data_IF_616769033184
#
_entry.id   IF_616769033184
#
_cell.length_a   1.000
_cell.length_b   1.000
_cell.length_c   1.000
_cell.angle_alpha   90.00
_cell.angle_beta   90.00
_cell.angle_gamma   90.00
#
_symmetry.space_group_name_H-M   'P 1'
#
loop_
_entity.id
_entity.type
_entity.pdbx_description
1 polymer ?
#
# COMPACT_ATOMS: atom_id res chain seq x y z
N UNK A 1 68.07 15.34 -30.06
CA UNK A 1 68.28 15.46 -28.45
C UNK A 1 66.65 15.04 -27.56
N UNK A 2 66.16 14.01 -27.53
CA UNK A 2 64.63 13.61 -27.27
C UNK A 2 65.26 13.55 -25.99
N UNK A 3 63.75 14.10 -24.99
CA UNK A 3 63.63 13.50 -24.14
C UNK A 3 61.77 13.18 -23.90
N UNK A 4 62.06 12.03 -23.78
CA UNK A 4 60.38 11.15 -24.05
C UNK A 4 60.01 11.05 -22.24
N UNK A 5 58.81 11.87 -22.03
CA UNK A 5 57.96 11.97 -21.19
C UNK A 5 57.14 10.96 -20.99
N UNK A 6 57.00 10.12 -20.77
CA UNK A 6 56.09 9.09 -20.42
C UNK A 6 55.06 9.30 -18.97
N UNK A 7 53.55 9.92 -19.18
CA UNK A 7 52.82 9.64 -18.14
C UNK A 7 52.44 8.78 -17.91
N UNK A 8 52.67 8.33 -16.79
CA UNK A 8 51.93 7.71 -15.55
C UNK A 8 50.10 8.11 -15.34
N UNK A 9 49.38 7.13 -16.10
CA UNK A 9 48.16 7.55 -15.41
C UNK A 9 47.55 6.38 -14.60
N UNK A 10 47.51 7.02 -13.48
CA UNK A 10 46.68 6.19 -12.25
C UNK A 10 45.28 6.36 -12.22
N UNK A 11 44.95 5.04 -12.87
CA UNK A 11 43.12 4.67 -12.52
C UNK A 11 42.84 4.51 -11.30
N UNK A 12 42.49 5.87 -10.29
CA UNK A 12 41.37 4.90 -9.30
C UNK A 12 40.33 4.46 -9.55
N UNK A 13 40.25 3.27 -9.49
CA UNK A 13 39.14 2.44 -9.61
C UNK A 13 38.25 2.69 -8.26
N UNK A 14 37.83 3.96 -8.01
CA UNK A 14 36.61 3.96 -7.37
C UNK A 14 35.11 2.78 -6.79
N UNK A 15 35.31 1.74 -5.98
CA UNK A 15 34.78 1.04 -5.83
C UNK A 15 33.54 1.99 -5.13
N UNK A 16 32.31 2.24 -6.05
CA UNK A 16 31.23 2.03 -5.64
C UNK A 16 30.35 1.66 -4.88
N UNK A 17 30.40 1.16 -3.66
CA UNK A 17 29.71 0.63 -2.82
C UNK A 17 28.32 0.76 -2.94
N UNK A 18 27.78 0.30 -3.64
CA UNK A 18 26.37 0.47 -3.49
C UNK A 18 25.97 -0.31 -2.02
N UNK A 19 25.73 0.78 -1.01
CA UNK A 19 24.87 0.14 0.63
C UNK A 19 23.48 0.10 0.02
N UNK A 20 22.84 -1.39 -0.10
CA UNK A 20 21.18 -1.39 -0.87
C UNK A 20 21.05 -1.53 1.08
N UNK A 21 20.38 0.26 1.38
CA UNK A 21 20.25 0.36 2.55
C UNK A 21 18.40 -0.97 2.27
N UNK A 22 18.38 -1.96 2.02
CA UNK A 22 17.10 -3.17 2.49
C UNK A 22 17.21 -2.44 3.91
N UNK A 23 16.89 -1.58 4.72
CA UNK A 23 16.35 -2.11 5.91
C UNK A 23 14.73 -2.59 5.48
N UNK A 24 14.55 -3.60 5.68
CA UNK A 24 13.57 -4.54 5.74
C UNK A 24 12.80 -4.02 6.68
N UNK A 25 11.03 -3.00 6.64
CA UNK A 25 9.89 -2.84 7.29
C UNK A 25 10.38 -3.87 8.56
N UNK A 26 10.86 -4.35 9.71
CA UNK A 26 10.86 -5.02 10.61
C UNK A 26 10.21 -4.50 12.23
N UNK A 27 10.26 -3.13 11.26
CA UNK A 27 9.38 -2.54 12.95
C UNK A 27 7.41 -3.30 13.10
N UNK A 28 7.34 -3.48 14.14
CA UNK A 28 5.93 -4.24 14.13
C UNK A 28 4.18 -3.06 13.81
N UNK A 29 3.75 -3.53 13.09
CA UNK A 29 2.52 -2.85 12.79
C UNK A 29 1.96 -2.48 13.70
N UNK A 30 1.73 -1.23 13.98
CA UNK A 30 0.91 -0.20 14.46
C UNK A 30 -0.50 -1.16 14.86
N UNK A 31 -1.23 -0.72 15.96
CA UNK A 31 -2.63 -1.77 16.54
C UNK A 31 -3.59 -0.67 15.32
N UNK A 32 -5.09 -1.81 14.60
CA UNK A 32 -5.46 -1.22 13.88
C UNK A 32 -6.38 -0.14 14.43
N UNK A 33 -7.34 0.43 13.56
CA UNK A 33 -8.45 1.89 13.82
C UNK A 33 -9.54 1.20 14.78
N UNK A 34 -9.65 -0.46 14.22
CA UNK A 34 -10.98 -1.03 14.77
C UNK A 34 -10.19 -2.09 15.54
N UNK A 35 -11.15 -2.53 16.50
CA UNK A 35 -10.74 -3.57 17.44
C UNK A 35 -11.97 -4.78 16.87
N UNK A 36 -11.47 -5.54 17.87
CA UNK A 36 -12.88 -7.40 17.40
C UNK A 36 -13.73 -6.70 18.03
N UNK A 37 -14.89 -6.86 17.08
CA UNK A 37 -16.27 -6.01 17.91
C UNK A 37 -16.40 -5.14 17.77
N UNK A 38 -15.55 -4.31 16.34
CA UNK A 38 -16.23 -2.75 15.28
C UNK A 38 -16.20 -1.51 16.21
N UNK A 39 -15.64 -1.67 17.54
CA UNK A 39 -15.17 -0.46 18.26
C UNK A 39 -13.70 0.19 17.57
N UNK A 40 -14.22 1.53 17.16
CA UNK A 40 -12.62 2.58 17.12
C UNK A 40 -12.01 2.55 18.07
N UNK A 41 -10.28 2.04 18.14
CA UNK A 41 -9.79 2.84 19.01
C UNK A 41 -9.42 3.60 19.20
N UNK A 42 -9.74 4.89 19.99
CA UNK A 42 -9.65 6.29 19.80
C UNK A 42 -8.14 7.11 19.64
N UNK A 43 -6.81 5.93 20.41
CA UNK A 43 -5.67 6.24 20.47
C UNK A 43 -4.77 6.09 18.72
N UNK A 44 -5.77 5.01 18.10
CA UNK A 44 -5.21 4.51 16.47
C UNK A 44 -6.23 5.52 15.96
N UNK A 45 -6.96 6.18 16.22
CA UNK A 45 -7.89 7.29 15.15
C UNK A 45 -7.30 8.66 15.86
N UNK A 46 -6.51 8.69 16.60
CA UNK A 46 -5.79 10.03 17.17
C UNK A 46 -4.47 10.12 16.01
N UNK A 47 -3.65 8.89 15.66
CA UNK A 47 -2.66 8.50 14.97
C UNK A 47 -2.85 8.76 13.78
N UNK A 48 -3.72 8.07 13.26
CA UNK A 48 -4.29 8.24 11.90
C UNK A 48 -4.02 10.05 11.11
N UNK A 49 -5.25 10.79 12.07
CA UNK A 49 -5.72 11.90 12.04
C UNK A 49 -4.29 12.91 11.53
N UNK A 50 -3.34 12.70 12.42
CA UNK A 50 -1.89 13.45 11.81
C UNK A 50 -1.32 12.89 10.14
N UNK A 51 -2.01 11.48 9.78
CA UNK A 51 -1.35 11.75 8.02
C UNK A 51 -2.59 12.21 7.58
N UNK A 52 -4.12 12.61 8.00
CA UNK A 52 -4.91 13.18 7.22
C UNK A 52 -4.76 14.70 7.15
N UNK A 53 -3.83 15.79 8.06
CA UNK A 53 -3.34 16.83 8.40
C UNK A 53 -1.99 17.18 7.54
N UNK A 54 -1.09 16.09 7.51
CA UNK A 54 -0.02 16.28 6.75
C UNK A 54 0.36 16.63 5.37
N UNK A 55 0.80 17.28 5.60
CA UNK A 55 0.85 17.85 3.94
C UNK A 55 1.31 17.24 2.52
N UNK A 56 0.39 17.40 1.68
CA UNK A 56 0.32 16.79 0.57
C UNK A 56 1.64 16.66 -0.25
N UNK A 57 1.91 16.27 -0.71
CA UNK A 57 3.49 15.90 -1.45
C UNK A 57 3.16 15.87 -3.15
N UNK A 58 2.63 14.95 -3.62
CA UNK A 58 2.27 14.11 -4.86
C UNK A 58 1.16 15.08 -5.73
N UNK A 59 1.27 14.67 -6.72
CA UNK A 59 1.08 15.46 -7.89
C UNK A 59 -0.21 14.86 -8.18
N UNK A 60 -0.58 13.60 -7.84
CA UNK A 60 -1.80 12.91 -8.15
C UNK A 60 -3.18 13.68 -6.92
N UNK A 61 -4.07 13.28 -7.08
CA UNK A 61 -5.05 13.53 -5.80
C UNK A 61 -5.14 12.60 -4.92
N UNK A 62 -4.99 13.51 -3.49
CA UNK A 62 -5.64 12.62 -2.32
C UNK A 62 -7.03 12.60 -2.57
N UNK A 63 -7.22 11.39 -2.24
CA UNK A 63 -8.54 11.13 -2.53
C UNK A 63 -9.27 11.00 -0.94
N UNK A 64 -10.68 11.97 -0.84
CA UNK A 64 -11.29 11.79 0.27
C UNK A 64 -12.50 10.74 0.22
N UNK A 65 -12.54 10.32 1.89
CA UNK A 65 -14.06 9.44 1.67
C UNK A 65 -15.05 9.41 0.16
N UNK A 66 -15.68 10.62 0.50
CA UNK A 66 -16.73 10.71 -0.68
C UNK A 66 -16.37 10.14 -2.66
N UNK A 67 -14.77 10.48 -2.81
CA UNK A 67 -14.32 10.44 -3.83
C UNK A 67 -13.93 8.96 -3.68
N UNK A 68 -13.91 7.94 -2.68
CA UNK A 68 -13.56 6.60 -2.63
C UNK A 68 -15.00 5.84 -2.69
N UNK A 69 -15.79 6.20 -2.47
CA UNK A 69 -17.23 5.92 -2.31
C UNK A 69 -17.89 6.03 -3.74
N UNK A 70 -17.32 7.00 -4.87
CA UNK A 70 -17.87 7.54 -5.66
C UNK A 70 -17.32 6.51 -6.67
N UNK A 71 -15.91 5.97 -6.56
CA UNK A 71 -15.17 5.22 -7.02
C UNK A 71 -15.82 3.30 -7.32
N UNK A 72 -16.15 3.19 -5.72
CA UNK A 72 -16.36 1.73 -5.60
C UNK A 72 -18.10 1.72 -5.73
N UNK A 73 -18.62 2.82 -6.16
CA UNK A 73 -19.97 2.67 -6.74
C UNK A 73 -19.95 2.42 -8.43
N UNK A 74 -18.79 2.46 -8.62
CA UNK A 74 -18.33 1.94 -10.52
C UNK A 74 -17.48 0.80 -10.47
N UNK A 75 -17.62 -0.48 -10.46
CA UNK A 75 -16.80 -1.06 -10.40
C UNK A 75 -15.97 -1.85 -11.22
N UNK A 76 -16.78 -1.63 -12.48
CA UNK A 76 -16.23 -2.03 -14.19
C UNK A 76 -15.42 -0.45 -14.24
N UNK A 77 -15.45 0.35 -13.92
CA UNK A 77 -14.27 1.61 -14.43
C UNK A 77 -13.42 2.00 -13.74
N UNK A 78 -13.09 1.43 -12.36
CA UNK A 78 -11.91 1.77 -11.58
C UNK A 78 -11.30 0.06 -11.22
N UNK A 79 -9.94 0.03 -10.94
CA UNK A 79 -9.18 -0.84 -9.98
C UNK A 79 -8.33 -0.23 -8.89
N UNK A 80 -8.41 -0.66 -8.04
CA UNK A 80 -7.94 -0.51 -6.33
C UNK A 80 -6.77 -1.27 -7.01
N UNK A 81 -5.29 -0.56 -6.60
CA UNK A 81 -3.89 -1.16 -6.67
C UNK A 81 -3.50 -1.10 -4.87
N UNK A 82 -3.69 -2.32 -4.60
CA UNK A 82 -3.83 -2.05 -2.92
C UNK A 82 -1.79 -2.64 -2.72
N UNK A 83 -1.29 -2.03 -2.52
CA UNK A 83 0.47 -1.77 -2.18
C UNK A 83 0.89 -2.70 -1.18
N UNK A 84 0.23 -2.79 -0.31
CA UNK A 84 0.30 -3.21 0.99
C UNK A 84 1.04 -4.58 0.93
N UNK A 85 1.83 -5.08 2.05
CA UNK A 85 2.29 -6.71 2.28
C UNK A 85 0.93 -7.58 3.10
N UNK A 86 0.67 -8.91 2.57
CA UNK A 86 -0.29 -9.85 3.07
C UNK A 86 -0.36 -9.15 4.59
N UNK A 87 0.50 -9.17 5.65
CA UNK A 87 0.06 -8.95 6.99
C UNK A 87 -0.50 -7.82 7.01
N UNK A 88 -0.05 -6.57 6.74
CA UNK A 88 -1.21 -5.46 6.73
C UNK A 88 -2.65 -5.50 6.32
N UNK A 89 -2.87 -6.58 5.25
CA UNK A 89 -4.21 -6.79 4.83
C UNK A 89 -4.66 -7.48 6.04
N UNK A 90 -4.48 -8.47 6.16
CA UNK A 90 -4.65 -9.02 7.19
C UNK A 90 -5.27 -8.14 8.97
N UNK A 91 -4.20 -7.38 9.33
CA UNK A 91 -4.05 -6.46 10.52
C UNK A 91 -5.40 -5.51 10.38
N UNK A 92 -5.29 -4.66 9.28
CA UNK A 92 -6.12 -3.27 8.65
C UNK A 92 -7.11 -3.57 7.83
N UNK A 93 -7.51 -4.74 7.32
CA UNK A 93 -8.42 -5.16 5.98
C UNK A 93 -7.92 -4.76 5.30
N UNK A 94 -9.43 -4.94 4.04
CA UNK A 94 -9.13 -4.01 2.50
C UNK A 94 -10.34 -3.46 2.03
N UNK A 95 -10.29 -3.24 0.80
CA UNK A 95 -11.31 -2.60 0.17
C UNK A 95 -11.79 -3.79 -0.71
N UNK A 96 -13.43 -4.07 -0.84
CA UNK A 96 -13.89 -5.45 -1.33
C UNK A 96 -13.65 -5.30 -3.00
N UNK A 97 -12.72 -4.73 -3.53
CA UNK A 97 -12.54 -5.27 -5.01
C UNK A 97 -10.67 -4.64 -4.92
N UNK A 98 -10.16 -4.99 -5.21
CA UNK A 98 -8.60 -4.58 -5.53
C UNK A 98 -7.58 -5.89 -6.16
N UNK A 99 -6.44 -5.01 -6.64
CA UNK A 99 -5.69 -6.07 -7.14
C UNK A 99 -4.18 -5.87 -6.13
N UNK A 100 -4.09 -6.77 -5.03
CA UNK A 100 -2.83 -6.83 -4.44
C UNK A 100 -1.23 -6.88 -5.35
N UNK A 101 -0.27 -5.46 -5.26
CA UNK A 101 0.70 -5.54 -5.72
C UNK A 101 1.84 -5.10 -4.67
N UNK A 102 2.43 -5.26 -4.00
CA UNK A 102 2.97 -4.80 -3.24
C UNK A 102 4.29 -3.60 -3.97
N UNK A 103 4.03 -2.79 -3.15
CA UNK A 103 4.34 -1.37 -3.68
C UNK A 103 6.25 -1.56 -4.41
N UNK A 104 7.05 -2.48 -3.42
CA UNK A 104 8.21 -3.14 -3.68
C UNK A 104 8.68 -3.73 -5.32
N UNK A 105 7.49 -4.27 -6.04
CA UNK A 105 7.40 -5.00 -7.00
C UNK A 105 6.44 -3.92 -8.22
N UNK A 106 5.75 -3.52 -7.91
CA UNK A 106 4.85 -2.15 -8.48
C UNK A 106 5.71 -2.09 -10.01
N UNK A 107 6.67 -1.23 -10.21
CA UNK A 107 7.19 -1.43 -11.38
C UNK A 107 7.79 -2.51 -12.02
N UNK A 108 7.60 -3.93 -11.72
CA UNK A 108 7.88 -5.03 -12.15
C UNK A 108 6.58 -5.62 -12.98
N UNK A 109 5.20 -4.87 -12.46
CA UNK A 109 4.16 -5.27 -12.59
C UNK A 109 3.25 -4.56 -13.32
N UNK A 110 4.05 -3.44 -13.76
CA UNK A 110 3.46 -2.30 -14.93
C UNK A 110 2.91 -3.15 -15.77
N UNK A 111 3.37 -4.10 -16.72
CA UNK A 111 3.33 -4.73 -18.08
C UNK A 111 1.69 -5.35 -17.54
N UNK A 112 1.44 -5.82 -16.32
CA UNK A 112 -0.45 -6.40 -16.82
C UNK A 112 -1.34 -5.61 -15.73
N UNK A 113 -1.01 -4.29 -15.40
CA UNK A 113 -1.97 -3.49 -15.03
C UNK A 113 -2.68 -2.89 -16.57
N UNK A 114 -3.90 -2.89 -15.70
CA UNK A 114 -4.98 -2.58 -17.19
C UNK A 114 -4.85 -1.28 -17.33
N UNK A 115 -4.83 -0.39 -18.27
CA UNK A 115 -4.90 0.89 -19.03
C UNK A 115 -6.37 1.48 -19.55
N UNK A 116 -7.41 0.53 -19.64
CA UNK A 116 -8.54 1.04 -19.56
C UNK A 116 -9.72 1.17 -18.90
N UNK A 117 -8.97 1.05 -17.61
CA UNK A 117 -9.71 1.68 -16.52
C UNK A 117 -8.99 2.84 -15.66
N UNK A 118 -9.66 3.29 -14.66
CA UNK A 118 -8.77 4.16 -13.76
C UNK A 118 -8.52 3.58 -12.60
N UNK A 119 -7.21 4.15 -12.36
CA UNK A 119 -6.69 3.43 -10.60
C UNK A 119 -6.51 3.99 -9.63
N UNK A 120 -6.89 3.44 -8.74
CA UNK A 120 -6.66 3.69 -6.94
C UNK A 120 -5.50 3.51 -6.42
N UNK A 121 -4.44 4.20 -6.36
CA UNK A 121 -3.53 3.19 -5.24
C UNK A 121 -3.75 3.48 -3.71
N UNK A 122 -3.90 2.31 -2.88
CA UNK A 122 -4.00 2.28 -1.81
C UNK A 122 -3.09 2.19 -0.67
N UNK A 123 -2.06 2.30 0.37
CA UNK A 123 -1.91 2.16 1.55
C UNK A 123 -2.60 2.14 2.60
N UNK A 124 -1.92 1.93 3.86
CA UNK A 124 -2.65 1.69 5.54
C UNK A 124 -2.97 3.73 5.36
N UNK A 125 -1.37 4.80 4.80
CA UNK A 125 -1.87 6.37 5.30
C UNK A 125 -1.28 6.35 3.70
N UNK A 126 -2.19 7.58 3.13
CA UNK A 126 -2.12 7.91 1.56
C UNK A 126 -0.95 8.10 1.46
N UNK A 127 -0.14 8.54 1.90
CA UNK A 127 1.59 8.85 1.23
C UNK A 127 2.21 7.81 0.75
N UNK A 128 2.34 6.26 1.47
CA UNK A 128 3.00 5.29 0.26
C UNK A 128 2.41 5.22 -1.18
N UNK A 129 0.71 5.33 -1.60
CA UNK A 129 -0.43 5.37 -2.33
C UNK A 129 0.09 6.51 -3.50
N UNK A 130 0.34 8.14 -2.64
CA UNK A 130 0.40 8.69 -3.47
C UNK A 130 1.73 9.29 -4.47
N UNK A 131 3.04 8.50 -3.64
CA UNK A 131 4.07 7.91 -4.84
C UNK A 131 4.27 7.28 -5.63
N UNK A 132 3.29 5.99 -5.12
CA UNK A 132 2.69 5.11 -6.43
C UNK A 132 1.97 5.75 -7.10
N UNK A 133 1.12 6.27 -6.68
CA UNK A 133 -0.02 7.07 -7.93
C UNK A 133 1.18 7.90 -8.69
N UNK A 134 1.86 9.02 -7.95
CA UNK A 134 2.75 9.75 -9.11
C UNK A 134 3.50 8.99 -10.14
N UNK A 135 4.24 7.95 -10.26
CA UNK A 135 5.04 6.65 -10.68
C UNK A 135 3.78 6.21 -11.88
N UNK A 136 2.30 5.65 -11.50
CA UNK A 136 1.99 5.00 -12.49
C UNK A 136 1.28 6.38 -13.45
N UNK A 137 1.22 7.45 -13.11
CA UNK A 137 0.90 8.98 -14.00
C UNK A 137 1.83 8.90 -14.93
N UNK A 138 2.78 8.86 -14.30
CA UNK A 138 4.32 9.37 -15.06
C UNK A 138 4.53 7.72 -15.86
N UNK A 139 3.97 7.06 -16.12
CA UNK A 139 4.09 5.79 -16.66
C UNK A 139 2.74 5.53 -17.93
N UNK A 140 2.30 6.73 -17.99
CA UNK A 140 0.83 6.53 -18.68
C UNK A 140 -0.64 6.42 -18.39
N UNK A 141 -0.67 5.56 -17.04
CA UNK A 141 -1.68 5.07 -16.55
C UNK A 141 -2.73 6.02 -16.04
N UNK A 142 -4.35 6.03 -16.24
CA UNK A 142 -5.26 6.62 -16.01
C UNK A 142 -5.30 6.85 -14.58
N UNK A 143 -4.84 7.50 -13.22
CA UNK A 143 -4.77 7.34 -12.02
C UNK A 143 -6.07 8.21 -11.57
N UNK A 144 -7.00 7.59 -10.77
CA UNK A 144 -8.08 8.81 -9.87
C UNK A 144 -7.38 9.01 -8.84
N UNK A 145 -6.69 8.49 -8.19
CA UNK A 145 -5.67 9.09 -6.92
C UNK A 145 -5.35 8.02 -6.34
N UNK A 146 -5.14 8.37 -4.78
CA UNK A 146 -4.35 7.58 -3.60
C UNK A 146 -5.17 8.20 -2.56
N UNK A 147 -5.45 6.87 -1.62
CA UNK A 147 -6.32 6.95 -0.63
C UNK A 147 -5.27 5.81 0.38
N UNK A 148 -5.44 6.20 2.06
CA UNK A 148 -5.15 5.47 2.61
C UNK A 148 -6.23 4.81 3.44
N UNK A 149 -6.35 3.57 3.44
CA UNK A 149 -7.29 2.21 4.08
C UNK A 149 -7.84 3.11 5.81
N UNK A 150 -6.63 2.99 6.40
CA UNK A 150 -7.26 3.90 7.77
C UNK A 150 -7.48 4.99 7.98
N UNK A 151 -7.35 6.02 6.80
CA UNK A 151 -7.93 7.31 6.98
C UNK A 151 -8.67 7.39 6.29
N UNK A 152 -9.44 6.63 5.26
CA UNK A 152 -10.81 6.41 5.00
C UNK A 152 -11.64 6.03 5.89
N UNK A 153 -11.44 5.18 6.75
CA UNK A 153 -12.10 4.66 8.16
C UNK A 153 -12.27 6.19 8.74
N UNK A 154 -11.35 6.56 8.93
CA UNK A 154 -11.31 7.43 10.63
C UNK A 154 -12.19 8.83 9.66
N UNK A 155 -12.21 8.90 8.44
CA UNK A 155 -13.51 9.92 7.80
C UNK A 155 -14.89 9.52 7.65
N UNK A 156 -14.87 7.79 8.67
CA UNK A 156 -16.02 7.26 8.38
C UNK A 156 -16.70 6.34 6.97
N UNK A 157 -15.21 5.85 6.74
CA UNK A 157 -15.69 5.07 5.47
C UNK A 157 -16.02 3.37 6.40
N UNK A 158 -16.63 2.98 5.34
CA UNK A 158 -17.05 1.67 5.80
C UNK A 158 -17.24 0.33 5.00
N UNK A 159 -16.50 1.10 4.08
CA UNK A 159 -16.19 -0.06 2.90
C UNK A 159 -14.91 -1.50 3.24
N UNK A 160 -13.91 -0.67 4.08
CA UNK A 160 -12.91 -1.74 4.43
C UNK A 160 -13.23 -2.96 5.21
N UNK A 161 -13.11 -4.38 4.37
CA UNK A 161 -13.42 -5.22 5.44
C UNK A 161 -12.31 -5.85 6.35
N UNK A 162 -12.39 -5.84 6.81
CA UNK A 162 -11.45 -6.37 8.21
C UNK A 162 -11.74 -8.11 8.68
N UNK A 163 -11.00 -8.56 8.54
CA UNK A 163 -11.00 -10.43 8.01
C UNK A 163 -11.29 -10.56 10.12
N UNK A 164 -12.19 -10.97 10.05
CA UNK A 164 -12.45 -12.15 11.62
C UNK A 164 -11.63 -13.34 11.85
N UNK A 165 -10.93 -13.38 12.73
CA UNK A 165 -10.49 -14.63 12.60
C UNK A 165 -11.19 -15.36 12.85
N UNK A 166 -11.44 -16.98 12.03
CA UNK A 166 -12.32 -17.90 12.47
C UNK A 166 -11.68 -18.82 13.55
N UNK A 167 -12.94 -18.53 14.56
CA UNK A 167 -12.17 -19.56 15.45
C UNK A 167 -12.09 -20.73 15.46
N UNK A 168 -11.04 -21.43 16.54
CA UNK A 168 -10.30 -22.64 15.93
C UNK A 168 -11.30 -23.63 15.74
N UNK A 169 -11.44 -24.34 15.22
CA UNK A 169 -12.49 -25.78 14.51
C UNK A 169 -11.89 -26.83 15.65
N UNK A 170 -12.65 -26.76 17.28
CA UNK A 170 -12.11 -27.33 17.98
C UNK A 170 -12.28 -29.02 17.56
N UNK A 171 -11.26 -29.29 17.27
CA UNK A 171 -11.20 -31.03 16.74
C UNK A 171 -11.58 -31.97 17.91
N UNK A 172 -13.18 -32.58 17.84
CA UNK A 172 -13.50 -32.95 18.89
C UNK A 172 -15.33 -33.66 18.95
N UNK A 173 -15.45 -33.27 17.45
CA UNK A 173 -17.29 -33.68 17.39
C UNK A 173 -17.05 -34.66 16.97
N UNK A 174 -15.85 -36.08 17.12
CA UNK A 174 -16.53 -37.45 16.64
C UNK A 174 -17.77 -37.91 16.79
N UNK A 175 -18.75 -37.31 15.35
CA UNK A 175 -19.74 -38.05 15.40
C UNK A 175 -20.22 -39.58 15.96
N UNK A 176 -20.96 -39.34 17.28
CA UNK A 176 -21.31 -40.91 17.67
C UNK A 176 -21.49 -41.68 16.46
N UNK A 177 -21.33 -43.19 16.34
CA UNK A 177 -22.31 -44.24 15.94
C UNK A 177 -23.56 -43.85 15.22
N UNK A 178 -23.78 -43.92 14.36
CA UNK A 178 -25.73 -44.04 14.03
C UNK A 178 -25.86 -45.98 14.59
N UNK A 179 -26.44 -45.72 15.37
CA UNK A 179 -27.08 -47.51 16.03
C UNK A 179 -28.14 -47.36 14.52
#
# INVERSE_FOLDING_TARGET
MSANRLLFAVLLAGAFVFASAQEAETSPLAPPIHVAGGASDPAAVKRVQQFLTAPWKFKAKRLSKADVDALLAKPDSVIFIDLRAPAELIQFGSFPVFLSVQNKDLEKQLAWLPHDRQIVTVSNHSQRAGAAADLLAAKGFNVAGATGAEEYEVEGGTAVAHLVPRAPRVAGAASAPRS
#
